data_IF_079831479400
#
_entry.id   IF_079831479400
#
_cell.length_a   1.000
_cell.length_b   1.000
_cell.length_c   1.000
_cell.angle_alpha   90.00
_cell.angle_beta   90.00
_cell.angle_gamma   90.00
#
_symmetry.space_group_name_H-M   'P 1'
#
loop_
_entity.id
_entity.type
_entity.pdbx_description
1 polymer ?
#
# COMPACT_ATOMS: atom_id res chain seq x y z
N UNK A 1 -1.99 48.93 -1.91
CA UNK A 1 -2.47 48.40 -0.82
C UNK A 1 -3.15 46.77 -0.74
N UNK A 2 -1.62 46.31 0.09
CA UNK A 2 -1.46 44.80 -0.22
C UNK A 2 -2.02 44.08 0.89
N UNK A 3 -3.18 43.03 0.86
CA UNK A 3 -3.70 42.20 1.65
C UNK A 3 -2.97 41.25 1.66
N UNK A 4 -1.92 41.18 3.22
CA UNK A 4 -1.29 39.91 3.22
C UNK A 4 -2.29 38.53 3.90
N UNK A 5 -2.56 37.55 3.12
CA UNK A 5 -3.04 36.07 2.97
C UNK A 5 -1.88 35.46 4.76
N UNK A 6 -2.56 35.49 5.73
CA UNK A 6 -2.79 34.75 7.20
C UNK A 6 -2.38 32.85 6.61
N UNK A 7 -1.30 32.59 6.42
CA UNK A 7 -1.06 31.30 6.41
C UNK A 7 -1.07 30.65 7.65
N UNK A 8 -2.68 30.39 8.45
CA UNK A 8 -2.45 28.96 9.47
C UNK A 8 -1.12 28.11 10.08
N UNK A 9 -0.39 28.44 10.48
CA UNK A 9 0.69 27.68 10.85
C UNK A 9 0.27 26.43 11.65
N UNK A 10 0.17 25.46 11.35
CA UNK A 10 -0.41 23.72 11.95
C UNK A 10 0.86 24.09 12.75
N UNK A 11 -0.10 23.07 14.28
CA UNK A 11 1.56 22.98 15.16
C UNK A 11 2.66 21.85 14.51
N UNK A 12 3.47 22.16 14.66
CA UNK A 12 4.84 21.83 13.96
C UNK A 12 5.20 20.95 15.31
N UNK A 13 5.01 19.46 15.17
CA UNK A 13 5.91 18.47 16.50
C UNK A 13 7.48 18.72 16.36
N UNK A 14 7.82 19.57 17.90
CA UNK A 14 9.33 20.13 17.65
C UNK A 14 9.48 18.56 18.33
N UNK A 15 9.40 17.51 18.02
CA UNK A 15 10.41 16.51 18.73
C UNK A 15 11.81 16.94 18.40
N UNK A 16 12.83 16.49 18.92
CA UNK A 16 14.29 16.56 18.51
C UNK A 16 14.65 15.48 17.83
N UNK A 17 16.05 15.75 17.01
CA UNK A 17 16.11 14.24 15.91
C UNK A 17 16.49 13.28 16.98
N UNK A 18 16.69 13.21 17.93
CA UNK A 18 16.74 12.29 19.18
C UNK A 18 15.69 11.14 19.62
N UNK A 19 14.70 12.46 19.98
CA UNK A 19 13.32 11.66 20.33
C UNK A 19 12.59 11.28 19.05
N UNK A 20 12.88 11.60 17.74
CA UNK A 20 12.05 11.09 16.73
C UNK A 20 13.05 9.53 16.21
N UNK A 21 14.21 9.54 16.55
CA UNK A 21 15.36 8.72 16.35
C UNK A 21 14.34 7.21 17.40
N UNK A 22 14.67 7.54 18.69
CA UNK A 22 14.37 7.27 20.04
C UNK A 22 12.76 6.27 19.44
N UNK A 23 11.59 6.80 19.19
CA UNK A 23 10.39 6.37 18.78
C UNK A 23 10.91 5.67 17.52
N UNK A 24 11.09 5.54 16.15
CA UNK A 24 11.50 4.65 15.78
C UNK A 24 12.08 3.39 15.79
N UNK A 25 13.40 3.78 17.06
CA UNK A 25 14.11 2.82 17.20
C UNK A 25 13.39 1.87 18.17
N UNK A 26 12.67 1.76 19.11
CA UNK A 26 11.31 1.57 19.90
C UNK A 26 10.20 0.84 19.58
N UNK A 27 9.48 1.20 18.19
CA UNK A 27 8.61 0.50 17.33
C UNK A 27 9.19 -0.47 16.72
N UNK A 28 10.59 0.02 15.85
CA UNK A 28 10.88 -1.24 15.29
C UNK A 28 11.41 -2.27 15.67
N UNK A 29 12.06 -2.23 17.23
CA UNK A 29 12.16 -3.09 18.04
C UNK A 29 11.14 -4.40 18.22
N UNK A 30 10.32 -4.00 18.88
CA UNK A 30 8.72 -4.59 19.23
C UNK A 30 7.76 -5.29 18.27
N UNK A 31 8.26 -5.06 16.62
CA UNK A 31 8.21 -5.74 15.80
C UNK A 31 8.57 -6.45 14.74
N UNK A 32 9.83 -6.65 15.66
CA UNK A 32 10.99 -7.33 14.50
C UNK A 32 10.90 -8.97 14.37
N UNK A 33 10.18 -9.57 15.34
CA UNK A 33 9.18 -10.92 14.87
C UNK A 33 8.30 -11.44 14.63
N UNK A 34 7.19 -10.07 14.53
CA UNK A 34 6.01 -10.25 13.68
C UNK A 34 6.13 -10.14 12.40
N UNK A 35 7.12 -9.08 11.82
CA UNK A 35 7.02 -9.02 10.57
C UNK A 35 7.62 -10.08 9.42
N UNK A 36 8.31 -11.31 10.61
CA UNK A 36 8.78 -12.59 9.70
C UNK A 36 7.94 -13.53 9.11
N UNK A 37 6.42 -12.79 9.44
CA UNK A 37 5.14 -13.92 8.88
C UNK A 37 5.25 -13.59 7.42
N UNK A 38 5.35 -12.06 6.88
CA UNK A 38 5.56 -11.55 5.62
C UNK A 38 7.11 -11.88 4.84
N UNK A 39 7.77 -12.12 5.81
CA UNK A 39 8.97 -12.80 4.69
C UNK A 39 9.51 -14.19 5.27
N UNK A 40 8.22 -14.83 4.19
CA UNK A 40 8.73 -16.22 3.69
C UNK A 40 9.82 -16.63 3.17
N UNK A 41 10.53 -17.49 3.47
CA UNK A 41 11.82 -17.94 2.81
C UNK A 41 11.24 -18.68 1.69
N UNK A 42 12.06 -18.02 0.47
CA UNK A 42 11.85 -19.39 -0.46
C UNK A 42 10.39 -18.92 -1.81
N UNK A 43 9.38 -18.75 -0.75
CA UNK A 43 7.92 -18.81 -0.84
C UNK A 43 7.97 -16.93 -2.05
N UNK A 44 7.40 -17.12 -3.70
CA UNK A 44 6.82 -16.06 -3.96
C UNK A 44 5.63 -15.59 -3.99
N UNK A 45 5.91 -14.68 -3.35
CA UNK A 45 4.65 -13.67 -2.76
C UNK A 45 4.08 -12.60 -3.25
N UNK A 46 2.78 -12.66 -3.75
CA UNK A 46 2.34 -12.08 -5.04
C UNK A 46 1.10 -11.45 -4.26
N UNK A 47 1.48 -9.71 -4.26
CA UNK A 47 0.21 -8.74 -4.44
C UNK A 47 -0.51 -8.30 -5.26
N UNK A 48 -2.01 -8.75 -5.62
CA UNK A 48 -2.69 -8.24 -6.12
C UNK A 48 -2.70 -6.88 -6.15
N UNK A 49 -2.28 -6.28 -7.48
CA UNK A 49 -2.22 -4.68 -7.49
C UNK A 49 -3.57 -4.05 -8.05
N UNK A 50 -4.06 -2.83 -7.49
CA UNK A 50 -5.47 -2.17 -7.91
C UNK A 50 -6.43 -3.13 -7.67
N UNK A 51 -6.37 -4.24 -6.73
CA UNK A 51 -7.62 -5.25 -6.63
C UNK A 51 -7.11 -6.34 -7.27
N UNK A 52 -6.55 -7.09 -8.47
CA UNK A 52 -6.19 -7.58 -8.88
C UNK A 52 -5.59 -7.71 -10.50
N UNK A 53 -5.93 -8.90 -11.32
CA UNK A 53 -5.50 -9.57 -12.32
C UNK A 53 -6.69 -8.89 -13.66
N UNK A 54 -7.94 -9.22 -13.12
CA UNK A 54 -8.93 -8.75 -14.28
C UNK A 54 -8.91 -7.04 -14.72
N UNK A 55 -9.84 -7.07 -15.92
CA UNK A 55 -9.48 -6.02 -16.75
C UNK A 55 -11.24 -5.61 -16.29
N UNK A 56 -11.01 -4.12 -15.73
CA UNK A 56 -10.25 -3.11 -16.53
C UNK A 56 -8.35 -3.40 -14.93
N UNK A 57 -7.70 -3.30 -15.32
CA UNK A 57 -6.44 -3.48 -14.48
C UNK A 57 -6.56 -2.06 -13.33
N UNK A 58 -6.34 -2.10 -12.32
CA UNK A 58 -6.34 -1.04 -11.18
C UNK A 58 -7.90 -0.40 -11.18
N UNK A 59 -8.26 -0.99 -11.26
CA UNK A 59 -9.97 -1.06 -11.11
C UNK A 59 -10.56 -0.45 -9.59
N UNK A 60 -9.86 -1.12 -8.51
CA UNK A 60 -9.73 -0.90 -6.97
C UNK A 60 -11.32 -1.17 -6.78
N UNK A 61 -11.71 -2.62 -7.38
CA UNK A 61 -13.43 -3.00 -7.61
C UNK A 61 -13.88 -3.96 -6.47
N UNK A 62 -15.13 -4.35 -6.67
CA UNK A 62 -15.34 -5.06 -5.81
C UNK A 62 -15.35 -6.83 -6.69
N UNK A 63 -15.30 -6.48 -7.88
CA UNK A 63 -15.01 -7.28 -8.92
C UNK A 63 -13.77 -8.18 -9.11
N UNK A 64 -12.75 -7.33 -8.69
CA UNK A 64 -11.27 -7.09 -8.86
C UNK A 64 -10.72 -8.07 -7.29
N UNK A 65 -11.46 -7.61 -6.66
CA UNK A 65 -10.70 -8.49 -5.56
C UNK A 65 -11.43 -9.54 -5.35
N UNK A 66 -12.66 -9.92 -5.44
CA UNK A 66 -13.14 -11.06 -5.93
C UNK A 66 -12.05 -12.00 -6.65
N UNK A 67 -12.31 -11.34 -8.03
CA UNK A 67 -11.36 -12.41 -9.07
C UNK A 67 -9.65 -13.04 -8.26
N UNK A 68 -8.92 -12.07 -7.95
CA UNK A 68 -8.01 -12.04 -7.11
C UNK A 68 -7.98 -13.35 -5.76
N UNK A 69 -8.98 -13.11 -5.09
CA UNK A 69 -9.06 -13.66 -3.88
C UNK A 69 -9.20 -15.06 -4.69
N UNK A 70 -10.15 -15.57 -5.52
CA UNK A 70 -10.34 -16.55 -6.64
C UNK A 70 -9.25 -17.49 -6.78
N UNK A 71 -8.06 -16.53 -7.89
CA UNK A 71 -6.91 -17.10 -7.89
C UNK A 71 -5.65 -17.37 -6.94
N UNK A 72 -6.12 -16.78 -5.43
CA UNK A 72 -5.13 -17.59 -4.55
C UNK A 72 -4.18 -16.23 -4.04
N UNK A 73 -4.72 -15.31 -4.35
CA UNK A 73 -3.40 -14.08 -3.71
C UNK A 73 -4.50 -14.31 -2.37
N UNK A 74 -3.30 -13.68 -1.75
CA UNK A 74 -3.82 -13.54 -0.08
C UNK A 74 -3.60 -11.89 0.12
N UNK A 75 -2.26 -11.27 -0.65
CA UNK A 75 -1.84 -9.71 -0.28
C UNK A 75 -3.09 -8.91 -1.60
N UNK A 76 -3.61 -8.15 -1.52
CA UNK A 76 -4.51 -7.81 -2.12
C UNK A 76 -4.26 -5.90 -1.82
N UNK A 77 -3.63 -5.01 -2.58
CA UNK A 77 -3.33 -3.92 -2.84
C UNK A 77 -4.58 -3.03 -3.63
N UNK A 78 -4.90 -2.14 -2.37
CA UNK A 78 -6.25 -1.24 -2.80
C UNK A 78 -5.84 0.38 -2.72
N UNK A 79 -5.70 1.12 -3.37
CA UNK A 79 -5.17 2.49 -3.27
C UNK A 79 -6.81 3.05 -2.48
N UNK A 80 -6.92 4.09 -1.67
CA UNK A 80 -7.78 4.49 -1.15
C UNK A 80 -7.93 6.06 -0.68
N UNK A 81 -8.82 6.33 -1.48
CA UNK A 81 -9.50 7.70 -1.08
C UNK A 81 -10.22 8.31 -0.08
N UNK A 82 -10.05 9.60 0.75
CA UNK A 82 -11.18 9.92 1.19
C UNK A 82 -12.45 10.91 0.65
N UNK A 83 -14.02 10.62 0.89
CA UNK A 83 -14.39 10.97 -0.42
C UNK A 83 -14.99 13.09 1.26
N UNK A 84 -15.77 13.61 -0.42
CA UNK A 84 -16.15 14.93 1.02
C UNK A 84 -16.63 14.38 2.23
N UNK A 85 -17.85 13.49 2.22
CA UNK A 85 -18.48 13.04 3.13
C UNK A 85 -17.61 11.91 4.26
N UNK A 86 -16.72 12.20 4.08
CA UNK A 86 -15.90 11.35 5.04
C UNK A 86 -15.33 9.90 5.06
N UNK A 87 -15.66 9.64 4.27
CA UNK A 87 -15.72 7.95 4.19
C UNK A 87 -14.51 7.43 3.42
N UNK A 88 -14.24 5.95 3.15
CA UNK A 88 -13.07 5.87 2.30
C UNK A 88 -13.94 4.81 1.23
N UNK A 89 -13.10 5.28 0.10
CA UNK A 89 -13.41 4.77 -1.09
C UNK A 89 -12.22 4.14 -1.98
N UNK A 90 -12.61 3.24 -2.47
CA UNK A 90 -11.02 2.34 -3.38
C UNK A 90 -10.60 2.96 -4.21
N UNK A 91 -10.00 3.88 -4.66
CA UNK A 91 -10.06 4.25 -5.40
C UNK A 91 -8.09 5.00 -6.32
N UNK A 92 -7.84 4.59 -7.21
CA UNK A 92 -6.18 5.63 -7.57
C UNK A 92 -6.48 6.92 -7.35
N UNK A 93 -6.99 7.35 -7.87
CA UNK A 93 -7.75 9.15 -8.17
C UNK A 93 -8.54 9.43 -8.34
N UNK A 94 -8.98 10.81 -8.07
CA UNK A 94 -10.25 11.29 -8.50
C UNK A 94 -10.62 11.37 -10.06
N UNK A 95 -9.63 11.86 -10.96
CA UNK A 95 -9.31 11.69 -12.15
C UNK A 95 -9.34 9.76 -12.68
N UNK A 96 -8.77 9.07 -12.31
CA UNK A 96 -8.95 7.94 -12.97
C UNK A 96 -10.55 7.06 -12.54
N UNK A 97 -10.80 7.92 -11.32
CA UNK A 97 -12.42 7.33 -11.23
C UNK A 97 -13.40 7.94 -11.87
N UNK A 98 -12.94 9.24 -12.34
CA UNK A 98 -13.93 9.52 -13.29
C UNK A 98 -14.31 9.33 -14.70
N UNK A 99 -13.12 8.77 -15.25
CA UNK A 99 -12.53 8.46 -16.63
C UNK A 99 -13.38 6.57 -16.01
N UNK A 100 -12.41 6.05 -15.38
CA UNK A 100 -13.71 4.71 -15.18
C UNK A 100 -15.27 4.64 -15.25
N UNK A 101 -15.63 5.98 -14.50
CA UNK A 101 -16.81 6.03 -14.40
C UNK A 101 -18.04 6.03 -15.33
N UNK A 102 -17.32 7.19 -16.16
CA UNK A 102 -17.94 8.27 -17.09
C UNK A 102 -18.10 9.34 -16.80
N UNK A 103 -17.65 10.06 -15.36
CA UNK A 103 -18.18 11.03 -15.08
C UNK A 103 -17.16 12.34 -15.08
N UNK A 104 -17.94 13.63 -15.56
CA UNK A 104 -17.32 14.43 -15.38
C UNK A 104 -16.23 15.38 -14.09
N UNK A 105 -17.15 14.67 -12.96
CA UNK A 105 -16.77 15.40 -11.69
C UNK A 105 -16.72 14.25 -10.85
N UNK A 106 -15.77 14.57 -9.73
CA UNK A 106 -15.89 13.68 -8.70
C UNK A 106 -17.35 13.79 -7.48
N UNK A 107 -17.95 12.57 -7.29
CA UNK A 107 -19.05 12.37 -6.65
C UNK A 107 -18.68 12.72 -5.30
N UNK A 108 -20.26 13.83 -4.96
CA UNK A 108 -19.89 14.23 -3.53
C UNK A 108 -19.97 13.76 -2.14
N UNK A 109 -20.77 11.95 -2.11
CA UNK A 109 -20.72 11.39 -1.51
C UNK A 109 -20.05 10.11 -1.82
N UNK A 110 -19.81 8.90 -0.43
CA UNK A 110 -20.14 7.97 -0.93
C UNK A 110 -20.96 7.16 -1.49
N UNK A 111 -22.22 7.36 -0.92
CA UNK A 111 -23.55 6.61 -1.38
C UNK A 111 -23.41 7.46 -2.91
N UNK A 112 -23.36 8.36 -3.56
CA UNK A 112 -23.20 8.74 -4.91
C UNK A 112 -22.17 8.07 -5.98
N UNK A 113 -20.92 7.74 -5.34
CA UNK A 113 -19.55 7.16 -5.74
C UNK A 113 -20.68 5.21 -5.87
N UNK A 114 -20.90 4.98 -4.65
CA UNK A 114 -21.09 3.74 -5.16
C UNK A 114 -22.56 3.42 -5.79
N UNK A 115 -23.17 4.28 -6.48
CA UNK A 115 -24.34 4.32 -7.37
C UNK A 115 -23.78 3.87 -8.65
N UNK A 116 -22.68 4.27 -9.12
CA UNK A 116 -21.33 4.43 -9.84
C UNK A 116 -21.35 3.11 -10.61
N UNK A 117 -20.69 2.44 -11.60
CA UNK A 117 -20.11 1.33 -11.89
C UNK A 117 -18.76 2.31 -12.88
N UNK A 118 -17.98 0.72 -12.45
CA UNK A 118 -16.61 1.29 -12.88
C UNK A 118 -16.88 0.35 -14.29
N UNK A 119 -16.04 0.47 -15.44
CA UNK A 119 -15.49 0.17 -16.45
C UNK A 119 -15.90 -1.31 -16.89
N UNK A 120 -16.93 -2.12 -17.66
CA UNK A 120 -17.31 -3.31 -17.41
C UNK A 120 -18.16 -4.00 -16.64
N UNK A 121 -18.78 -2.57 -16.01
CA UNK A 121 -19.61 -2.91 -14.98
C UNK A 121 -19.48 -3.24 -13.95
N UNK A 122 -18.11 -2.99 -13.20
CA UNK A 122 -17.68 -3.69 -11.81
C UNK A 122 -18.13 -2.41 -10.43
N UNK A 123 -18.46 -2.94 -9.14
CA UNK A 123 -18.67 -1.96 -8.24
C UNK A 123 -17.51 -1.34 -7.59
N UNK A 124 -18.16 -0.40 -7.43
CA UNK A 124 -17.22 0.81 -6.47
C UNK A 124 -16.99 -0.17 -4.99
N UNK A 125 -15.81 -0.08 -4.48
CA UNK A 125 -15.85 -0.57 -2.82
C UNK A 125 -15.82 0.54 -1.80
N UNK A 126 -16.45 0.51 -1.19
CA UNK A 126 -16.29 1.32 0.04
C UNK A 126 -15.41 0.78 1.18
N UNK A 127 -14.80 1.72 2.76
CA UNK A 127 -14.04 1.01 3.35
C UNK A 127 -15.13 -0.06 4.28
N UNK A 128 -16.22 0.13 4.25
CA UNK A 128 -17.11 -0.83 5.15
C UNK A 128 -17.02 -1.99 4.26
N UNK A 129 -17.30 -2.20 3.19
CA UNK A 129 -17.47 -2.98 2.12
C UNK A 129 -15.81 -3.97 2.26
N UNK A 130 -14.61 -3.50 1.99
CA UNK A 130 -13.42 -4.17 2.45
C UNK A 130 -13.09 -4.67 3.21
N UNK A 131 -13.95 -4.24 4.64
CA UNK A 131 -14.32 -4.68 6.16
C UNK A 131 -15.02 -6.21 5.84
N UNK A 132 -15.73 -5.70 5.26
CA UNK A 132 -16.80 -7.05 5.24
C UNK A 132 -16.32 -8.47 4.64
N UNK A 133 -15.52 -7.76 3.48
CA UNK A 133 -14.53 -8.84 2.20
C UNK A 133 -13.31 -9.56 3.36
N UNK A 134 -12.59 -8.51 4.01
CA UNK A 134 -11.64 -9.42 5.14
C UNK A 134 -12.30 -9.90 5.95
N UNK A 135 -13.69 -9.95 6.48
CA UNK A 135 -14.26 -10.78 7.68
C UNK A 135 -14.55 -11.82 6.85
N UNK A 136 -14.90 -12.11 5.92
CA UNK A 136 -15.49 -13.56 5.32
C UNK A 136 -13.85 -14.09 4.99
N UNK A 137 -12.68 -13.98 4.67
CA UNK A 137 -11.31 -14.07 4.07
C UNK A 137 -10.49 -13.67 5.05
N UNK A 138 -10.02 -14.55 6.10
CA UNK A 138 -9.21 -14.06 7.46
C UNK A 138 -7.63 -14.04 7.08
N UNK A 139 -7.45 -15.25 5.81
CA UNK A 139 -6.22 -15.44 5.15
C UNK A 139 -6.03 -13.40 4.49
N UNK A 140 -6.52 -12.91 3.76
CA UNK A 140 -6.57 -11.63 2.99
C UNK A 140 -5.61 -10.45 3.89
N UNK A 141 -4.90 -10.09 3.81
CA UNK A 141 -4.24 -8.66 4.35
C UNK A 141 -4.34 -7.95 3.21
N UNK A 142 -4.61 -6.65 3.76
CA UNK A 142 -4.81 -5.36 2.71
C UNK A 142 -3.43 -4.88 2.35
N UNK A 143 -3.31 -4.17 1.67
CA UNK A 143 -2.00 -3.45 1.20
C UNK A 143 -3.06 -1.65 0.91
N UNK A 144 -2.18 -0.95 1.22
CA UNK A 144 -3.02 -0.11 0.86
C UNK A 144 -1.75 1.33 0.87
N UNK A 145 -2.40 2.46 0.74
CA UNK A 145 -1.83 3.76 0.30
C UNK A 145 -2.66 4.74 0.09
N UNK A 146 -1.95 6.16 -0.33
CA UNK A 146 -2.99 7.46 -0.76
C UNK A 146 -3.57 7.95 0.13
N UNK A 147 -3.84 7.07 1.33
CA UNK A 147 -4.54 7.48 2.84
C UNK A 147 -3.53 7.94 4.13
N UNK A 148 -3.58 9.15 4.12
CA UNK A 148 -3.02 10.32 5.46
C UNK A 148 -4.01 9.61 7.12
N UNK A 149 -4.88 9.58 6.59
CA UNK A 149 -6.20 9.72 8.17
C UNK A 149 -5.60 8.45 8.11
N UNK A 150 -5.16 7.99 8.84
CA UNK A 150 -5.25 6.67 9.41
C UNK A 150 -5.84 6.56 10.90
N UNK A 151 -6.55 7.51 11.16
CA UNK A 151 -7.82 7.09 11.92
C UNK A 151 -9.11 6.54 11.42
N UNK A 152 -9.16 7.48 10.44
CA UNK A 152 -10.40 7.06 9.44
C UNK A 152 -10.19 5.84 8.94
N UNK A 153 -8.98 4.83 8.25
CA UNK A 153 -8.67 3.77 8.15
C UNK A 153 -8.96 2.60 9.04
N UNK A 154 -8.50 3.37 10.21
CA UNK A 154 -8.92 2.36 11.36
C UNK A 154 -9.75 1.77 12.26
N UNK A 155 -10.90 3.55 11.90
CA UNK A 155 -12.00 2.83 12.27
C UNK A 155 -13.18 2.32 10.78
N UNK A 156 -12.71 2.42 9.66
CA UNK A 156 -13.50 1.77 8.60
C UNK A 156 -13.08 0.26 8.64
N UNK A 157 -11.89 0.23 8.58
CA UNK A 157 -11.42 -1.26 8.38
C UNK A 157 -10.48 -1.57 9.68
N UNK A 158 -10.81 -2.18 10.53
CA UNK A 158 -10.48 -2.24 12.08
C UNK A 158 -9.56 -3.63 12.28
N UNK A 159 -8.83 -3.89 11.19
CA UNK A 159 -8.14 -5.24 11.25
C UNK A 159 -6.08 -4.70 10.97
N UNK A 160 -5.57 -3.77 11.83
CA UNK A 160 -4.10 -3.53 12.17
C UNK A 160 -3.40 -4.38 11.81
N UNK A 161 -3.41 -5.99 12.20
CA UNK A 161 -3.33 -7.04 11.91
C UNK A 161 -2.97 -7.96 11.07
N UNK A 162 -3.73 -7.33 10.10
CA UNK A 162 -4.16 -7.39 8.31
C UNK A 162 -3.92 -6.65 7.48
N UNK A 163 -2.73 -5.54 7.92
CA UNK A 163 -2.88 -4.20 6.70
C UNK A 163 -1.46 -3.80 7.51
N UNK A 164 -1.20 -3.33 5.82
CA UNK A 164 0.51 -2.96 5.43
C UNK A 164 -0.11 -1.64 4.68
N UNK A 165 0.64 -0.62 5.28
CA UNK A 165 0.01 1.01 4.65
C UNK A 165 1.34 1.52 4.31
N UNK A 166 1.32 1.82 3.17
CA UNK A 166 3.05 3.08 2.29
C UNK A 166 2.48 4.14 2.93
N UNK A 167 3.46 4.34 3.11
CA UNK A 167 3.99 5.69 3.63
C UNK A 167 4.90 6.63 3.21
N UNK A 168 5.26 7.97 2.73
CA UNK A 168 6.01 8.39 1.69
C UNK A 168 7.21 9.37 2.61
N UNK A 169 6.66 9.91 3.72
CA UNK A 169 7.92 10.09 4.31
C UNK A 169 7.79 9.57 6.06
N UNK A 170 9.34 9.65 6.48
CA UNK A 170 9.54 9.66 7.93
C UNK A 170 8.65 10.21 8.84
N UNK A 171 7.94 11.33 8.56
CA UNK A 171 7.17 11.86 9.19
C UNK A 171 5.94 11.00 9.34
N UNK A 172 5.48 10.71 8.12
CA UNK A 172 3.96 9.71 8.46
C UNK A 172 4.41 8.59 8.75
N UNK A 173 5.39 7.63 8.65
CA UNK A 173 5.40 6.74 9.60
C UNK A 173 5.69 6.70 10.85
N UNK A 174 6.38 7.76 11.54
CA UNK A 174 5.72 7.55 12.86
C UNK A 174 4.11 7.97 12.86
N UNK A 175 3.83 8.89 12.36
CA UNK A 175 2.10 9.17 12.57
C UNK A 175 1.15 7.89 12.23
N UNK A 176 1.34 6.80 11.58
CA UNK A 176 1.10 5.42 11.04
C UNK A 176 1.39 4.87 12.29
N UNK A 177 2.39 5.07 12.83
CA UNK A 177 2.46 4.00 14.44
C UNK A 177 1.94 4.73 15.45
N UNK A 178 1.81 5.78 15.35
CA UNK A 178 1.30 6.29 16.64
C UNK A 178 -0.11 6.27 16.64
N UNK A 179 -1.02 5.88 15.31
CA UNK A 179 -2.34 5.96 15.26
C UNK A 179 -2.74 4.47 15.43
N UNK A 180 -1.51 3.58 15.59
CA UNK A 180 -2.10 2.16 15.93
C UNK A 180 -1.58 1.44 14.37
N UNK A 181 -1.35 1.64 13.60
CA UNK A 181 -0.82 0.63 12.32
C UNK A 181 0.12 0.11 12.58
N UNK A 182 0.02 -1.21 12.47
CA UNK A 182 1.27 -2.43 12.71
C UNK A 182 2.50 -2.27 11.89
N UNK A 183 2.25 -2.38 10.56
CA UNK A 183 2.94 -2.46 9.49
C UNK A 183 3.41 -1.34 8.53
N UNK A 184 3.47 -0.65 8.87
CA UNK A 184 3.70 1.17 7.54
C UNK A 184 4.38 0.41 6.94
N UNK A 185 4.56 0.43 5.75
CA UNK A 185 5.83 0.43 4.86
C UNK A 185 6.28 1.58 4.74
N UNK A 186 7.64 1.81 4.45
CA UNK A 186 8.50 2.92 3.61
C UNK A 186 8.42 3.42 2.52
N UNK A 187 7.97 4.26 1.26
CA UNK A 187 8.05 4.14 -0.13
C UNK A 187 9.36 4.88 -0.04
N UNK A 188 10.54 3.78 -0.85
CA UNK A 188 11.14 4.43 -1.84
C UNK A 188 11.04 4.67 -3.32
N UNK A 189 10.97 6.08 -2.84
CA UNK A 189 10.55 6.99 -4.55
C UNK A 189 11.61 7.53 -5.24
N UNK A 190 13.27 7.64 -4.67
CA UNK A 190 14.50 8.26 -5.02
C UNK A 190 15.53 8.11 -4.28
N UNK A 191 16.36 8.01 -4.50
CA UNK A 191 17.77 8.27 -3.99
C UNK A 191 17.83 8.69 -2.11
N UNK A 192 17.28 9.73 -1.89
CA UNK A 192 17.32 10.03 -0.73
C UNK A 192 16.57 9.20 0.29
N UNK A 193 15.38 8.46 -0.38
CA UNK A 193 14.60 7.71 0.41
C UNK A 193 15.27 6.61 0.55
N UNK A 194 16.18 5.80 -0.28
CA UNK A 194 16.32 5.07 -0.32
C UNK A 194 17.51 5.22 1.11
N UNK A 195 18.47 6.20 0.72
CA UNK A 195 19.21 6.44 2.33
C UNK A 195 18.97 6.45 3.18
N UNK A 196 18.00 7.13 3.29
CA UNK A 196 16.70 6.88 4.73
C UNK A 196 16.28 5.85 5.09
N UNK A 197 15.77 5.08 3.86
CA UNK A 197 15.32 3.50 4.13
C UNK A 197 16.36 2.70 5.07
N UNK A 198 17.99 2.63 4.12
CA UNK A 198 19.20 2.38 4.77
C UNK A 198 19.31 2.75 5.83
N UNK A 199 19.75 3.70 6.62
CA UNK A 199 19.53 4.50 7.90
C UNK A 199 18.86 4.31 8.88
N UNK A 200 17.40 4.40 8.89
CA UNK A 200 16.44 3.94 9.80
C UNK A 200 16.39 2.48 9.91
N UNK A 201 16.53 1.83 8.83
CA UNK A 201 16.38 0.29 8.62
C UNK A 201 14.97 -0.25 9.03
N UNK A 202 14.07 0.57 8.39
CA UNK A 202 12.46 0.28 8.17
C UNK A 202 12.33 -1.35 7.81
N UNK A 203 11.37 -1.92 8.33
CA UNK A 203 11.31 -3.20 8.81
C UNK A 203 10.67 -3.53 7.14
N UNK A 204 9.47 -2.73 6.70
CA UNK A 204 9.13 -2.98 5.15
C UNK A 204 9.48 -1.92 4.49
N UNK A 205 9.71 -1.87 2.88
CA UNK A 205 9.74 -0.88 2.14
C UNK A 205 9.25 -1.48 1.03
N UNK A 206 8.75 -0.36 0.02
CA UNK A 206 8.23 -0.28 -1.21
C UNK A 206 9.13 0.52 -1.94
N UNK A 207 9.26 -0.35 -3.44
CA UNK A 207 10.19 0.37 -4.09
C UNK A 207 9.68 0.17 -5.72
N UNK A 208 10.18 1.13 -6.18
CA UNK A 208 9.90 0.45 -8.29
C UNK A 208 10.46 -0.41 -8.57
N UNK A 209 10.55 -1.30 -9.62
CA UNK A 209 11.04 -1.87 -10.53
C UNK A 209 12.24 -1.39 -10.77
N UNK A 210 12.14 -0.15 -11.39
CA UNK A 210 13.66 0.28 -11.89
C UNK A 210 14.64 1.04 -10.70
N UNK A 211 13.72 1.37 -9.67
CA UNK A 211 15.40 1.54 -8.39
C UNK A 211 15.29 0.24 -7.72
N UNK A 212 14.71 -0.90 -8.17
CA UNK A 212 15.22 -1.81 -7.32
C UNK A 212 16.43 -2.58 -8.21
N UNK A 213 16.47 -2.30 -9.46
CA UNK A 213 17.03 -2.76 -10.30
C UNK A 213 18.51 -2.27 -10.53
N UNK A 214 18.46 -0.71 -10.37
CA UNK A 214 19.42 0.60 -10.06
C UNK A 214 20.04 -0.02 -9.29
N UNK A 215 19.69 -0.69 -8.09
CA UNK A 215 20.15 -0.49 -6.44
C UNK A 215 20.63 -1.89 -6.18
N UNK A 216 20.35 -3.48 -6.91
CA UNK A 216 20.06 -4.34 -6.58
C UNK A 216 21.29 -4.64 -5.39
N UNK A 217 22.94 -4.32 -5.22
CA UNK A 217 23.44 -5.20 -4.07
C UNK A 217 22.88 -4.48 -2.74
N UNK A 218 22.47 -3.39 -2.97
CA UNK A 218 21.71 -2.51 -1.33
C UNK A 218 20.17 -3.07 -0.98
N UNK A 219 19.38 -3.49 -1.90
CA UNK A 219 18.47 -4.69 -2.00
C UNK A 219 18.87 -5.78 -1.21
N UNK A 220 20.00 -7.12 -1.93
CA UNK A 220 20.72 -8.26 -1.50
C UNK A 220 20.26 -8.40 -0.29
N UNK A 221 21.64 -6.83 0.41
CA UNK A 221 21.76 -6.84 1.75
C UNK A 221 20.44 -6.37 2.86
N UNK A 222 19.54 -5.41 2.25
CA UNK A 222 18.17 -5.50 2.96
C UNK A 222 17.72 -6.77 3.33
N UNK A 223 17.53 -7.37 2.28
CA UNK A 223 16.50 -8.52 2.13
C UNK A 223 17.88 -9.90 3.07
N UNK A 224 18.83 -9.47 3.05
CA UNK A 224 19.61 -10.27 4.40
C UNK A 224 20.09 -9.90 5.52
N UNK A 225 19.76 -8.54 5.72
CA UNK A 225 19.07 -8.25 6.83
C UNK A 225 17.61 -8.48 7.44
N UNK A 226 16.60 -9.20 6.84
CA UNK A 226 15.45 -9.40 7.10
C UNK A 226 14.20 -8.25 7.28
N UNK A 227 14.76 -7.46 6.03
CA UNK A 227 13.69 -6.06 5.58
C UNK A 227 12.74 -6.41 4.47
N UNK A 228 11.45 -6.71 4.70
CA UNK A 228 10.76 -6.75 3.50
C UNK A 228 10.97 -6.16 2.28
N UNK A 229 10.93 -6.42 1.13
CA UNK A 229 10.99 -5.72 0.13
C UNK A 229 9.75 -6.09 -0.95
N UNK A 230 9.01 -5.45 -0.72
CA UNK A 230 7.95 -5.13 -1.79
C UNK A 230 8.36 -4.46 -3.14
N UNK A 231 8.16 -4.64 -4.31
CA UNK A 231 8.36 -4.43 -5.69
C UNK A 231 7.60 -3.87 -6.61
N UNK A 232 7.29 -3.00 -7.08
CA UNK A 232 6.17 -2.45 -7.68
C UNK A 232 6.50 -2.12 -8.89
N UNK A 233 5.66 -1.70 -10.42
CA UNK A 233 6.02 -1.50 -11.80
C UNK A 233 6.29 -2.86 -12.67
N UNK A 234 6.60 -3.41 -12.07
CA UNK A 234 7.08 -5.09 -13.10
C UNK A 234 5.98 -5.47 -14.11
N UNK A 235 4.75 -4.26 -14.35
CA UNK A 235 4.21 -4.76 -15.55
C UNK A 235 4.70 -3.85 -16.82
N UNK A 236 6.01 -3.14 -16.63
CA UNK A 236 6.70 -2.65 -17.97
C UNK A 236 7.70 -3.68 -18.12
N UNK A 237 7.72 -4.70 -17.54
CA UNK A 237 8.78 -5.93 -17.88
C UNK A 237 8.37 -7.36 -18.20
N UNK A 238 9.13 -8.19 -18.57
CA UNK A 238 8.48 -9.37 -18.63
C UNK A 238 8.48 -9.85 -17.10
N UNK A 239 7.31 -9.84 -16.11
CA UNK A 239 6.86 -9.74 -15.01
C UNK A 239 6.82 -11.54 -14.37
N UNK A 240 6.87 -12.13 -15.73
CA UNK A 240 7.13 -13.81 -14.86
C UNK A 240 8.48 -14.32 -14.96
N UNK A 241 9.73 -13.80 -15.80
CA UNK A 241 10.62 -14.04 -15.54
C UNK A 241 11.70 -12.62 -14.66
N UNK A 242 10.77 -11.47 -14.50
CA UNK A 242 11.27 -11.05 -13.01
C UNK A 242 11.06 -11.42 -11.35
N UNK A 243 9.65 -11.86 -11.93
CA UNK A 243 9.39 -12.73 -9.94
C UNK A 243 10.18 -13.88 -10.08
N UNK A 244 10.37 -14.56 -11.20
CA UNK A 244 11.56 -15.99 -11.17
C UNK A 244 12.86 -15.95 -10.20
N UNK A 245 13.54 -14.64 -11.46
CA UNK A 245 14.69 -14.27 -10.36
C UNK A 245 14.72 -13.12 -9.35
N UNK A 246 13.90 -12.76 -9.08
CA UNK A 246 13.97 -11.85 -7.34
C UNK A 246 12.68 -12.58 -6.12
N UNK A 247 12.16 -12.72 -6.54
CA UNK A 247 11.01 -13.09 -5.60
C UNK A 247 11.42 -14.35 -4.80
N UNK A 248 11.57 -14.13 -3.40
CA UNK A 248 11.80 -15.37 -2.04
C UNK A 248 13.50 -14.79 -2.14
N UNK A 249 14.17 -14.13 -2.77
CA UNK A 249 16.46 -14.02 -3.13
C UNK A 249 15.97 -12.55 -2.68
N UNK A 250 15.90 -11.54 -3.21
CA UNK A 250 15.64 -10.33 -3.25
C UNK A 250 14.66 -9.07 -2.73
N UNK A 251 13.67 -9.88 -3.39
CA UNK A 251 12.34 -9.12 -3.13
C UNK A 251 11.59 -9.89 -2.19
N UNK A 252 10.90 -9.69 -1.20
CA UNK A 252 9.93 -10.55 -0.60
C UNK A 252 8.74 -10.59 -0.81
N UNK A 253 8.13 -9.84 -1.33
CA UNK A 253 7.07 -9.44 -2.13
C UNK A 253 7.01 -8.69 -3.85
N UNK A 254 5.95 -9.01 -4.47
CA UNK A 254 6.05 -8.68 -6.01
C UNK A 254 4.82 -8.18 -6.09
N UNK A 255 3.97 -6.76 -6.66
CA UNK A 255 3.20 -6.25 -7.03
C UNK A 255 3.08 -7.09 -8.33
N UNK A 256 1.45 -7.21 -8.79
CA UNK A 256 1.27 -7.88 -10.20
C UNK A 256 -0.10 -7.22 -10.37
N UNK A 257 -0.43 -7.09 -11.72
CA UNK A 257 -1.25 -7.02 -12.48
C UNK A 257 -1.49 -7.92 -13.59
N UNK A 258 -0.51 -9.08 -13.86
CA UNK A 258 -0.97 -9.83 -14.91
C UNK A 258 -0.38 -11.04 -14.85
N UNK A 259 0.19 -11.80 -13.60
CA UNK A 259 0.53 -12.93 -13.16
C UNK A 259 -0.40 -13.15 -11.72
N UNK A 260 -1.03 -14.83 -11.74
CA UNK A 260 -1.68 -15.23 -10.23
C UNK A 260 -0.50 -16.07 -10.20
N UNK A 261 -0.61 -16.37 -8.60
CA UNK A 261 -0.25 -17.23 -7.61
C UNK A 261 -0.63 -18.85 -8.52
N UNK A 262 -1.91 -19.10 -9.39
CA UNK A 262 -2.37 -20.23 -9.53
C UNK A 262 -1.46 -21.00 -10.82
N UNK A 263 -1.04 -19.69 -11.35
CA UNK A 263 0.11 -19.85 -12.92
C UNK A 263 1.75 -19.94 -12.26
N UNK A 264 2.27 -19.80 -11.36
CA UNK A 264 3.26 -20.23 -10.65
C UNK A 264 3.95 -21.61 -9.81
N UNK A 265 2.61 -22.08 -9.72
CA UNK A 265 2.64 -23.72 -9.53
C UNK A 265 3.33 -24.36 -10.47
#
# INVERSE_FOLDING_TARGET
MVLAGVYSTGNALHGSKAQYKAQLAGGLAARGADIRRFHQDGSRVLIAHGGGVESPLYANSAEAVSGALAKGFSFIELDLLKTQDGHLLAAHDWETFCELTGTDTPPDSLEAALQLRIAGNQRPLSGGMINAIMQQHPEMVLVTDKISDFNLLLQEIPHPERMIVEVFSPQDYVRALNSGILYPAFCITHSIALQQAVEHRYPIVTISVELFLQHLDTMRRLHQEQVCIMVYGTESLDAEQFICNHAGTNASMIYTSTISPDRLK
#
